data_IF_466448270226
#
_entry.id   IF_466448270226
#
_cell.length_a   1.000
_cell.length_b   1.000
_cell.length_c   1.000
_cell.angle_alpha   90.00
_cell.angle_beta   90.00
_cell.angle_gamma   90.00
#
_symmetry.space_group_name_H-M   'P 1'
#
loop_
_entity.id
_entity.type
_entity.pdbx_description
1 polymer ?
#
# COMPACT_ATOMS: atom_id res chain seq x y z
N UNK A 1 16.94 11.67 5.91
CA UNK A 1 16.24 10.09 6.06
C UNK A 1 17.13 9.65 4.91
N UNK A 2 17.25 8.02 5.32
CA UNK A 2 17.79 7.21 4.46
C UNK A 2 16.98 6.19 3.77
N UNK A 3 15.25 7.02 3.60
CA UNK A 3 14.41 6.33 2.52
C UNK A 3 14.92 6.39 1.36
N UNK A 4 14.31 5.53 0.43
CA UNK A 4 14.35 5.76 -0.90
C UNK A 4 13.12 4.73 -1.65
N UNK A 5 12.24 5.37 -2.44
CA UNK A 5 11.40 5.08 -3.23
C UNK A 5 11.97 4.61 -4.93
N UNK A 6 11.70 3.77 -5.92
CA UNK A 6 12.09 3.68 -7.20
C UNK A 6 10.64 2.96 -7.75
N UNK A 7 10.12 3.38 -8.62
CA UNK A 7 9.14 2.72 -9.36
C UNK A 7 8.19 3.21 -10.56
N UNK A 8 7.57 2.19 -11.33
CA UNK A 8 6.60 3.19 -12.56
C UNK A 8 5.55 2.68 -12.41
N UNK A 9 4.61 4.04 -12.42
CA UNK A 9 3.47 4.38 -12.32
C UNK A 9 2.49 5.08 -13.58
N UNK A 10 1.10 4.93 -13.68
CA UNK A 10 0.50 4.60 -14.73
C UNK A 10 0.89 6.74 -14.97
N UNK A 11 1.60 7.61 -14.30
CA UNK A 11 1.75 8.92 -14.90
C UNK A 11 3.04 9.27 -15.63
N UNK A 12 3.87 8.20 -15.92
CA UNK A 12 5.49 7.58 -16.26
C UNK A 12 5.37 6.64 -17.35
N UNK A 13 4.25 5.74 -16.97
CA UNK A 13 4.17 4.77 -18.10
C UNK A 13 2.93 4.18 -18.56
N UNK A 14 2.71 4.16 -20.18
CA UNK A 14 1.34 3.40 -20.08
C UNK A 14 1.45 1.78 -20.00
N UNK A 15 -0.16 1.59 -20.36
CA UNK A 15 -0.22 0.12 -19.81
C UNK A 15 1.05 -1.06 -20.72
N UNK A 16 1.56 -0.96 -21.67
CA UNK A 16 2.10 -1.83 -22.26
C UNK A 16 3.92 -2.08 -21.29
N UNK A 17 4.27 -1.18 -20.79
CA UNK A 17 5.37 -0.46 -20.11
C UNK A 17 5.29 -1.38 -18.45
N UNK A 18 3.81 -1.24 -18.12
CA UNK A 18 3.79 -1.11 -16.69
C UNK A 18 3.68 -2.19 -16.59
N UNK A 19 2.75 -3.36 -17.78
CA UNK A 19 2.29 -4.72 -17.54
C UNK A 19 4.02 -5.61 -17.81
N UNK A 20 5.12 -4.82 -17.79
CA UNK A 20 6.33 -5.78 -17.97
C UNK A 20 6.99 -5.74 -16.65
N UNK A 21 6.55 -4.93 -15.54
CA UNK A 21 6.66 -5.22 -14.37
C UNK A 21 5.90 -5.31 -13.44
N UNK A 22 4.51 -5.94 -13.97
CA UNK A 22 3.79 -6.26 -13.25
C UNK A 22 4.13 -7.70 -12.71
N UNK A 23 4.13 -8.14 -11.30
CA UNK A 23 4.42 -9.41 -10.63
C UNK A 23 3.41 -10.57 -10.05
N UNK A 24 3.27 -11.40 -10.10
CA UNK A 24 2.64 -11.89 -9.17
C UNK A 24 3.44 -12.35 -8.03
N UNK A 25 2.37 -12.69 -7.15
CA UNK A 25 2.89 -13.38 -5.74
C UNK A 25 3.64 -13.68 -5.59
N UNK A 26 4.17 -14.80 -6.45
CA UNK A 26 5.16 -15.47 -6.25
C UNK A 26 6.19 -14.92 -6.71
N UNK A 27 6.27 -14.60 -7.62
CA UNK A 27 7.60 -13.16 -8.36
C UNK A 27 7.73 -12.23 -7.33
N UNK A 28 7.00 -11.65 -6.50
CA UNK A 28 6.99 -10.40 -5.81
C UNK A 28 7.73 -11.40 -4.36
N UNK A 29 7.73 -12.20 -4.19
CA UNK A 29 8.03 -12.54 -2.95
C UNK A 29 9.25 -13.56 -3.05
N UNK A 30 10.11 -14.28 -4.26
CA UNK A 30 11.04 -14.10 -4.68
C UNK A 30 11.78 -12.81 -4.96
N UNK A 31 11.18 -11.77 -5.21
CA UNK A 31 12.48 -10.38 -5.57
C UNK A 31 12.81 -9.91 -3.99
N UNK A 32 11.68 -10.12 -3.08
CA UNK A 32 12.33 -9.62 -1.42
C UNK A 32 12.78 -10.70 -1.08
N UNK A 33 13.28 -12.03 -1.28
CA UNK A 33 14.07 -12.69 -0.88
C UNK A 33 15.44 -12.28 -1.54
N UNK A 34 15.39 -12.24 -2.50
CA UNK A 34 16.72 -12.02 -3.72
C UNK A 34 17.12 -10.70 -3.27
N UNK A 35 16.85 -9.53 -3.19
CA UNK A 35 17.41 -8.09 -2.74
C UNK A 35 17.45 -8.58 -1.16
N UNK A 36 16.85 -9.20 -0.01
CA UNK A 36 17.71 -9.43 1.25
C UNK A 36 18.45 -10.36 1.16
N UNK A 37 18.82 -11.42 0.55
CA UNK A 37 20.25 -12.01 0.29
C UNK A 37 21.42 -11.12 -0.12
N UNK A 38 21.25 -10.47 -1.18
CA UNK A 38 21.96 -9.46 -1.81
C UNK A 38 22.17 -8.39 -0.61
N UNK A 39 21.75 -7.74 0.08
CA UNK A 39 21.57 -6.46 0.50
C UNK A 39 20.95 -6.56 1.84
N UNK A 40 21.79 -7.29 3.00
CA UNK A 40 21.33 -7.88 4.22
C UNK A 40 20.55 -6.36 5.09
N UNK A 41 21.73 -5.92 4.62
CA UNK A 41 21.48 -4.18 5.55
C UNK A 41 20.22 -3.27 5.06
N UNK A 42 19.61 -3.87 4.05
CA UNK A 42 18.58 -3.19 3.35
C UNK A 42 17.13 -3.54 3.69
N UNK A 43 16.36 -2.77 4.13
CA UNK A 43 14.92 -2.81 4.81
C UNK A 43 14.87 -2.62 3.45
N UNK A 44 13.42 -3.15 2.88
CA UNK A 44 12.55 -3.50 1.59
C UNK A 44 11.27 -3.96 2.05
N UNK A 45 10.27 -3.00 1.14
CA UNK A 45 8.96 -3.53 0.76
C UNK A 45 8.59 -2.99 -0.70
N UNK A 46 7.95 -3.93 -1.25
CA UNK A 46 7.77 -3.69 -2.55
C UNK A 46 5.80 -4.08 -3.04
N UNK A 47 5.44 -2.69 -2.95
CA UNK A 47 4.43 -2.07 -3.92
C UNK A 47 3.67 -2.86 -5.20
N UNK A 48 2.94 -3.65 -5.56
CA UNK A 48 2.54 -4.19 -6.60
C UNK A 48 1.21 -4.32 -7.12
N UNK A 49 0.90 -3.16 -7.96
CA UNK A 49 -0.60 -2.88 -8.17
C UNK A 49 -1.17 -2.82 -9.82
N UNK A 50 -2.26 -2.71 -10.23
CA UNK A 50 -3.14 -2.40 -11.42
C UNK A 50 -2.01 -1.27 -12.33
N UNK A 51 -1.50 -0.21 -11.36
CA UNK A 51 -1.12 1.31 -11.69
C UNK A 51 -0.16 1.71 -11.34
N UNK A 52 0.76 0.26 -10.54
CA UNK A 52 2.46 0.62 -10.65
C UNK A 52 3.24 -0.48 -9.94
N UNK A 53 4.46 -0.42 -9.96
CA UNK A 53 5.06 -1.22 -8.85
C UNK A 53 6.23 -0.36 -8.54
N UNK A 54 6.60 -0.14 -7.28
CA UNK A 54 7.33 0.60 -6.58
C UNK A 54 7.97 -0.17 -5.89
N UNK A 55 9.30 -0.13 -5.42
CA UNK A 55 10.36 -0.64 -4.31
C UNK A 55 10.95 0.42 -3.85
N UNK A 56 10.40 0.09 -2.22
CA UNK A 56 10.75 1.27 -1.00
C UNK A 56 12.00 0.29 -0.06
N UNK A 57 12.86 1.17 -0.26
CA UNK A 57 13.72 1.06 0.82
C UNK A 57 14.23 1.49 1.76
N UNK A 58 14.74 1.42 2.96
CA UNK A 58 15.81 2.49 3.74
C UNK A 58 16.94 1.46 4.55
N UNK A 59 17.99 2.08 4.74
CA UNK A 59 19.56 1.84 4.60
C UNK A 59 20.11 2.09 6.25
N UNK A 60 20.86 1.83 6.42
CA UNK A 60 21.24 2.60 7.91
C UNK A 60 22.03 3.43 7.62
N UNK A 61 22.77 4.41 8.07
CA UNK A 61 23.52 5.66 8.01
C UNK A 61 25.04 4.94 7.35
N UNK A 62 25.21 5.46 6.42
CA UNK A 62 26.57 4.94 5.52
C UNK A 62 26.86 3.88 4.91
N UNK A 63 25.96 3.09 4.45
CA UNK A 63 25.79 1.77 3.97
C UNK A 63 25.71 2.24 2.60
N UNK A 64 26.49 1.68 1.44
CA UNK A 64 26.35 1.41 0.08
C UNK A 64 24.84 1.71 -0.26
N UNK A 65 24.57 3.10 -1.33
CA UNK A 65 22.92 2.54 -1.66
C UNK A 65 22.90 1.94 -3.03
N UNK A 66 22.00 1.10 -2.75
CA UNK A 66 21.52 0.20 -3.89
C UNK A 66 20.69 0.82 -4.96
N UNK A 67 20.76 0.63 -6.21
CA UNK A 67 20.64 0.99 -7.41
C UNK A 67 18.95 0.48 -7.24
N UNK A 68 18.03 0.86 -7.20
CA UNK A 68 16.71 0.22 -7.07
C UNK A 68 15.74 -0.12 -8.45
N UNK A 69 16.56 0.95 -9.23
CA UNK A 69 15.99 0.89 -10.95
C UNK A 69 16.16 -0.74 -11.63
N UNK A 70 17.60 -0.95 -10.82
CA UNK A 70 18.54 -2.05 -11.63
C UNK A 70 18.41 -3.10 -10.88
N UNK A 71 17.51 -2.74 -9.65
CA UNK A 71 17.30 -3.78 -8.87
C UNK A 71 15.81 -4.31 -9.27
N UNK A 72 15.28 -3.65 -9.54
CA UNK A 72 13.45 -4.00 -9.79
C UNK A 72 13.68 -4.10 -11.63
N UNK A 73 14.30 -3.91 -12.72
CA UNK A 73 14.83 -4.39 -13.93
C UNK A 73 14.80 -5.70 -13.73
N UNK A 74 16.32 -6.18 -13.00
CA UNK A 74 16.26 -7.50 -12.88
C UNK A 74 15.61 -8.50 -12.36
N UNK A 75 14.87 -7.72 -11.49
CA UNK A 75 13.53 -8.77 -10.93
C UNK A 75 12.41 -9.05 -11.90
N UNK A 76 12.08 -7.90 -13.04
CA UNK A 76 11.26 -8.12 -13.56
C UNK A 76 12.19 -8.63 -15.06
N UNK A 77 13.51 -9.02 -14.93
CA UNK A 77 14.08 -9.50 -16.43
C UNK A 77 13.55 -8.14 -17.74
N UNK A 78 14.47 -7.37 -17.65
CA UNK A 78 13.90 -5.85 -17.69
C UNK A 78 15.26 -5.48 -18.31
N UNK A 79 15.80 -4.92 -19.23
CA UNK A 79 17.23 -4.34 -19.46
C UNK A 79 16.87 -2.90 -19.36
N UNK A 80 18.11 -2.73 -18.16
CA UNK A 80 17.71 -1.09 -17.80
C UNK A 80 17.80 0.12 -18.54
N UNK A 81 18.28 0.27 -19.65
CA UNK A 81 18.76 0.85 -20.37
C UNK A 81 17.77 1.71 -20.84
N UNK A 82 16.61 0.58 -21.64
CA UNK A 82 15.62 0.29 -21.94
C UNK A 82 14.08 0.89 -21.59
N UNK A 83 14.45 0.81 -19.82
CA UNK A 83 13.39 1.20 -18.86
C UNK A 83 13.16 2.49 -17.85
N UNK A 84 14.58 2.63 -17.74
CA UNK A 84 15.27 3.42 -16.75
C UNK A 84 14.53 4.91 -16.73
N UNK A 85 14.08 4.82 -18.05
CA UNK A 85 13.27 6.87 -17.59
C UNK A 85 11.96 6.70 -17.57
N UNK A 86 11.31 5.57 -17.27
CA UNK A 86 9.91 5.35 -17.13
C UNK A 86 10.43 5.69 -15.67
N UNK A 87 10.96 5.36 -14.74
CA UNK A 87 11.17 5.63 -13.31
C UNK A 87 11.05 6.71 -12.58
N UNK A 88 10.24 6.78 -11.99
CA UNK A 88 10.47 7.94 -10.85
C UNK A 88 11.32 8.01 -9.15
N UNK A 89 12.31 8.46 -9.13
CA UNK A 89 12.60 7.92 -8.00
C UNK A 89 12.68 9.20 -6.77
N UNK A 90 11.93 9.13 -5.58
CA UNK A 90 12.03 9.44 -4.26
C UNK A 90 12.78 9.37 -3.14
N UNK A 91 12.83 10.54 -2.51
CA UNK A 91 14.34 10.00 -1.46
C UNK A 91 13.94 10.99 -0.32
N UNK A 92 14.15 10.55 1.22
CA UNK A 92 13.91 11.38 2.21
C UNK A 92 12.13 11.65 2.71
N UNK A 93 12.41 12.89 2.77
CA UNK A 93 10.88 13.43 3.02
C UNK A 93 9.46 13.56 1.84
N UNK A 94 10.21 13.29 0.62
CA UNK A 94 9.56 14.07 -0.23
C UNK A 94 9.14 11.92 -1.02
N UNK A 95 9.81 10.96 -0.13
CA UNK A 95 9.27 9.69 -0.55
C UNK A 95 8.59 9.75 0.81
N UNK A 96 8.79 9.86 1.68
CA UNK A 96 7.54 9.66 3.05
C UNK A 96 6.40 10.48 2.93
N UNK A 97 6.70 11.99 2.45
CA UNK A 97 5.17 12.77 2.23
C UNK A 97 4.09 11.40 0.92
N UNK A 98 5.26 11.19 -0.37
CA UNK A 98 4.44 10.32 -1.55
C UNK A 98 3.65 9.23 -0.66
N UNK A 99 4.39 8.65 -0.20
CA UNK A 99 3.54 6.96 0.66
C UNK A 99 2.49 7.95 1.41
N UNK A 100 2.15 8.71 2.13
CA UNK A 100 1.68 9.19 3.23
C UNK A 100 -0.01 9.51 1.82
N UNK A 101 0.67 10.28 1.06
CA UNK A 101 -0.66 10.51 -0.40
C UNK A 101 -0.98 9.37 -0.89
N UNK A 102 0.11 8.71 -1.21
CA UNK A 102 -0.23 7.51 -1.52
C UNK A 102 -1.53 6.53 -1.21
N UNK A 103 -1.12 6.27 -0.19
CA UNK A 103 -1.38 5.24 0.92
C UNK A 103 -3.09 5.74 1.09
N UNK A 104 -3.13 7.37 0.60
CA UNK A 104 -4.92 7.95 0.83
C UNK A 104 -5.48 7.92 -0.44
N UNK A 105 -4.98 7.67 -1.58
CA UNK A 105 -5.58 7.71 -3.01
C UNK A 105 -5.57 8.48 -3.91
N UNK A 106 -4.24 9.33 -3.00
CA UNK A 106 -4.35 10.79 -3.45
C UNK A 106 -3.50 10.56 -5.47
N UNK A 107 -2.89 9.89 -5.52
CA UNK A 107 -1.80 9.29 -6.58
C UNK A 107 -2.46 8.33 -7.00
N UNK A 108 -3.66 7.41 -6.92
CA UNK A 108 -4.69 6.82 -7.61
C UNK A 108 -5.30 7.64 -9.04
N UNK A 109 -5.14 6.35 -9.79
CA UNK A 109 -5.47 7.04 -10.96
C UNK A 109 -7.11 7.33 -10.86
N UNK A 110 -8.10 7.04 -10.11
CA UNK A 110 -9.32 7.32 -9.40
C UNK A 110 -8.51 8.46 -7.83
N UNK A 111 -9.17 9.09 -7.65
CA UNK A 111 -8.68 9.79 -6.78
C UNK A 111 -9.43 9.63 -5.38
N UNK A 112 -8.87 8.78 -4.39
CA UNK A 112 -9.72 8.35 -3.34
C UNK A 112 -9.78 6.90 -3.71
N UNK A 113 -9.33 6.14 -4.53
CA UNK A 113 -9.85 4.91 -4.62
C UNK A 113 -9.12 3.80 -3.24
N UNK A 114 -9.95 3.26 -2.36
CA UNK A 114 -10.49 2.77 -1.79
C UNK A 114 -9.06 1.54 -1.40
N UNK A 115 -9.18 0.82 -2.51
CA UNK A 115 -8.31 -0.83 -2.88
C UNK A 115 -6.46 -0.10 -2.39
N UNK A 116 -6.05 1.34 -2.59
CA UNK A 116 -4.98 1.26 -2.44
C UNK A 116 -4.49 1.43 -1.01
N UNK A 117 -5.00 1.49 0.13
CA UNK A 117 -4.75 1.01 1.76
C UNK A 117 -4.53 -0.41 1.75
N UNK A 118 -5.34 -0.97 1.11
CA UNK A 118 -5.58 -2.69 1.04
C UNK A 118 -4.77 -3.25 0.42
N UNK A 119 -3.71 -2.27 -0.37
CA UNK A 119 -2.84 -3.17 -1.55
C UNK A 119 -1.63 -2.54 -0.52
N UNK A 120 -1.22 -1.04 -0.15
CA UNK A 120 0.18 -1.50 0.70
C UNK A 120 -0.13 -2.09 2.30
N UNK A 121 -1.63 -2.03 2.67
CA UNK A 121 -1.25 -2.89 4.15
C UNK A 121 -0.96 -4.10 3.38
N UNK A 122 -1.36 -4.86 2.24
CA UNK A 122 -1.12 -5.97 1.94
C UNK A 122 0.85 -6.09 1.49
N UNK A 123 1.41 -5.25 1.04
CA UNK A 123 2.65 -5.07 0.97
C UNK A 123 3.79 -5.05 1.73
N UNK A 124 3.00 -4.48 2.92
CA UNK A 124 3.85 -4.58 4.20
C UNK A 124 3.87 -6.27 4.92
N UNK A 125 2.36 -6.48 4.90
CA UNK A 125 2.41 -7.92 5.42
C UNK A 125 3.33 -8.39 4.75
N UNK A 126 3.08 -8.84 3.08
CA UNK A 126 4.40 -9.77 2.53
C UNK A 126 5.77 -9.47 3.20
N UNK A 127 6.05 -8.39 3.00
CA UNK A 127 7.12 -7.55 3.48
C UNK A 127 7.87 -8.52 4.96
N UNK A 128 6.45 -8.20 6.06
CA UNK A 128 6.88 -9.01 6.83
C UNK A 128 7.24 -10.48 7.08
N UNK A 129 6.17 -11.05 6.21
CA UNK A 129 6.77 -12.75 6.17
C UNK A 129 7.62 -13.25 5.53
N UNK A 130 8.16 -12.32 4.68
CA UNK A 130 9.46 -12.38 3.70
C UNK A 130 11.04 -11.89 4.48
N UNK A 131 10.69 -11.36 5.95
CA UNK A 131 11.85 -10.96 6.79
C UNK A 131 11.96 -9.34 6.00
N UNK A 132 11.77 -8.78 5.19
CA UNK A 132 12.43 -7.74 4.00
C UNK A 132 12.02 -6.31 4.76
N UNK A 133 11.03 -6.68 6.01
CA UNK A 133 11.04 -5.02 6.51
C UNK A 133 11.72 -4.80 7.61
N UNK A 134 12.39 -3.76 8.39
CA UNK A 134 13.00 -3.30 9.42
C UNK A 134 11.62 -2.22 10.37
N UNK A 135 12.95 -1.76 11.26
CA UNK A 135 11.70 -0.76 12.06
C UNK A 135 11.29 0.62 10.80
N UNK A 136 12.65 0.72 10.32
CA UNK A 136 12.00 2.52 9.71
C UNK A 136 10.60 1.94 8.50
N UNK A 137 10.57 1.29 7.61
CA UNK A 137 9.76 0.62 6.68
C UNK A 137 8.52 0.42 7.65
N UNK A 138 8.63 -0.46 8.31
CA UNK A 138 7.56 -0.81 9.75
C UNK A 138 6.77 0.31 9.86
N UNK A 139 7.59 1.48 10.51
CA UNK A 139 6.69 2.60 11.14
C UNK A 139 6.21 3.77 10.22
N UNK A 140 6.83 3.71 9.11
CA UNK A 140 6.81 4.65 7.93
C UNK A 140 5.42 4.20 7.25
N UNK A 141 5.29 3.01 6.99
CA UNK A 141 3.86 1.79 6.15
C UNK A 141 2.97 2.26 7.41
N UNK A 142 2.95 1.70 8.55
CA UNK A 142 1.96 1.39 9.85
C UNK A 142 1.33 3.23 9.41
N UNK A 143 2.26 4.40 9.61
CA UNK A 143 1.82 5.61 9.94
C UNK A 143 0.99 6.12 8.40
N UNK A 144 1.47 5.89 7.53
CA UNK A 144 1.05 6.07 6.07
C UNK A 144 -0.36 5.80 6.48
N UNK A 145 -0.71 4.31 6.69
CA UNK A 145 -1.76 3.89 6.69
C UNK A 145 -2.76 4.19 7.66
N UNK A 146 -2.73 4.92 8.83
CA UNK A 146 -3.36 5.05 9.48
C UNK A 146 -3.61 6.78 9.33
N UNK A 147 -2.93 7.64 8.53
CA UNK A 147 -3.04 8.87 7.95
C UNK A 147 -4.25 8.76 6.74
N UNK A 148 -3.68 8.18 6.21
CA UNK A 148 -4.58 7.22 5.14
C UNK A 148 -6.52 6.76 5.76
N UNK A 149 -6.38 6.42 6.79
CA UNK A 149 -7.68 5.94 7.12
C UNK A 149 -8.32 7.33 8.14
N UNK A 150 -7.72 8.08 8.58
CA UNK A 150 -7.94 9.63 8.93
C UNK A 150 -8.34 9.95 7.82
N UNK A 151 -7.51 10.45 6.72
CA UNK A 151 -8.07 11.36 5.49
C UNK A 151 -9.70 10.57 5.29
N UNK A 152 -9.95 9.66 4.83
CA UNK A 152 -10.98 8.70 4.30
C UNK A 152 -12.14 9.15 5.35
N UNK A 153 -11.79 8.77 6.50
CA UNK A 153 -12.64 8.93 7.67
C UNK A 153 -13.48 10.22 8.21
N UNK A 154 -12.45 11.21 7.33
CA UNK A 154 -12.40 13.31 7.53
C UNK A 154 -13.30 14.00 6.53
N UNK A 155 -12.84 13.34 5.11
CA UNK A 155 -12.82 13.89 3.68
C UNK A 155 -13.81 13.14 3.38
N UNK A 156 -13.39 11.88 2.65
CA UNK A 156 -14.11 10.46 2.09
C UNK A 156 -15.17 9.87 2.04
N UNK A 157 -15.52 9.86 3.13
CA UNK A 157 -17.21 9.72 3.87
C UNK A 157 -18.71 10.63 3.44
N UNK A 158 -18.29 11.29 2.76
CA UNK A 158 -19.42 12.42 2.08
C UNK A 158 -19.90 11.50 0.68
N UNK A 159 -19.89 9.91 0.76
CA UNK A 159 -21.05 9.39 -0.35
C UNK A 159 -20.43 9.43 -1.38
N UNK A 160 -18.96 9.47 -2.21
CA UNK A 160 -19.17 9.60 -3.99
C UNK A 160 -18.11 8.26 -3.53
N UNK A 161 -18.82 7.60 -4.24
CA UNK A 161 -18.71 6.31 -4.42
C UNK A 161 -17.48 6.18 -5.36
N UNK A 162 -16.19 5.61 -5.11
CA UNK A 162 -14.72 5.98 -5.83
C UNK A 162 -13.99 5.00 -6.25
N UNK A 163 -14.85 3.96 -6.70
CA UNK A 163 -14.03 2.98 -7.11
C UNK A 163 -13.55 3.07 -8.20
N UNK A 164 -13.01 1.56 -9.05
CA UNK A 164 -12.53 1.54 -10.71
C UNK A 164 -14.23 1.46 -10.84
N UNK A 165 -14.90 0.77 -10.18
CA UNK A 165 -16.61 0.14 -10.97
C UNK A 165 -17.02 1.79 -11.14
N UNK A 166 -17.05 2.40 -9.50
CA UNK A 166 -17.83 3.72 -10.18
C UNK A 166 -17.58 4.51 -11.27
N UNK A 167 -16.26 4.58 -11.26
CA UNK A 167 -15.61 5.47 -12.71
C UNK A 167 -15.84 4.62 -13.95
N UNK A 168 -16.07 3.51 -13.92
CA UNK A 168 -16.47 2.74 -15.32
C UNK A 168 -18.47 2.94 -15.37
N UNK A 169 -19.07 3.74 -14.72
CA UNK A 169 -20.84 3.48 -14.78
C UNK A 169 -20.74 5.22 -14.56
N UNK A 170 -19.34 5.91 -14.66
CA UNK A 170 -19.50 7.40 -15.00
C UNK A 170 -18.97 7.51 -16.65
N UNK A 171 -17.42 6.55 -16.82
CA UNK A 171 -17.41 6.34 -18.23
C UNK A 171 -18.77 6.09 -19.30
N UNK A 172 -19.09 5.23 -18.77
CA UNK A 172 -20.61 4.69 -19.54
C UNK A 172 -21.89 5.89 -20.09
N UNK A 173 -22.11 6.67 -18.57
CA UNK A 173 -22.96 7.68 -18.96
C UNK A 173 -22.45 8.58 -19.26
N UNK A 174 -21.05 8.82 -19.22
CA UNK A 174 -20.83 10.42 -20.41
C UNK A 174 -20.26 10.12 -21.58
N UNK A 175 -19.87 9.08 -21.76
CA UNK A 175 -19.94 8.22 -23.39
C UNK A 175 -21.63 8.22 -23.95
N UNK A 176 -22.34 8.27 -23.20
CA UNK A 176 -23.84 8.20 -24.03
C UNK A 176 -24.61 6.69 -23.96
N UNK A 177 -23.51 5.63 -22.92
CA UNK A 177 -23.85 3.93 -23.54
C UNK A 177 -24.62 3.57 -22.48
N UNK A 178 -25.84 2.97 -22.86
CA UNK A 178 -27.06 2.66 -22.24
C UNK A 178 -27.11 1.71 -20.91
N UNK A 179 -27.11 1.48 -20.06
CA UNK A 179 -26.72 0.06 -19.18
C UNK A 179 -28.13 -0.23 -18.48
N UNK A 180 -29.08 0.81 -18.50
CA UNK A 180 -30.66 0.25 -18.05
C UNK A 180 -31.28 -0.29 -19.20
N UNK A 181 -31.40 -1.91 -18.65
CA UNK A 181 -31.90 -3.11 -19.70
C UNK A 181 -31.11 -4.01 -20.24
N UNK A 182 -29.83 -3.20 -20.86
CA UNK A 182 -29.06 -3.62 -21.29
C UNK A 182 -28.31 -5.15 -21.14
N UNK A 183 -27.85 -6.27 -21.36
CA UNK A 183 -27.40 -7.52 -20.96
C UNK A 183 -25.85 -6.89 -20.75
N UNK A 184 -25.40 -7.29 -19.71
CA UNK A 184 -23.44 -6.97 -19.18
C UNK A 184 -22.93 -8.32 -18.82
N UNK A 185 -22.31 -8.11 -19.17
CA UNK A 185 -21.05 -9.80 -18.90
C UNK A 185 -19.87 -9.44 -17.74
N UNK A 186 -19.87 -9.87 -16.69
CA UNK A 186 -18.80 -9.63 -16.45
C UNK A 186 -18.05 -10.65 -16.10
N UNK A 187 -16.45 -10.66 -16.64
CA UNK A 187 -15.70 -11.93 -16.33
C UNK A 187 -14.94 -11.70 -15.65
N UNK A 188 -14.83 -12.58 -14.61
CA UNK A 188 -14.11 -13.04 -13.23
C UNK A 188 -14.82 -12.71 -12.44
N UNK A 189 -14.77 -13.23 -11.20
CA UNK A 189 -15.29 -13.32 -9.41
C UNK A 189 -14.16 -12.70 -8.43
N UNK A 190 -13.65 -11.61 -8.86
CA UNK A 190 -12.81 -11.48 -7.82
C UNK A 190 -13.01 -10.07 -7.27
N UNK A 191 -12.64 -9.40 -6.52
CA UNK A 191 -12.86 -7.74 -5.51
C UNK A 191 -13.75 -6.85 -6.68
N UNK A 192 -12.77 -6.85 -7.86
CA UNK A 192 -13.01 -5.77 -8.92
C UNK A 192 -14.63 -6.29 -9.75
N UNK A 193 -14.40 -7.52 -10.10
CA UNK A 193 -14.98 -7.82 -10.91
C UNK A 193 -16.51 -8.02 -10.31
N UNK A 194 -16.82 -8.53 -8.67
CA UNK A 194 -17.94 -8.47 -7.88
C UNK A 194 -18.29 -6.94 -7.86
N UNK A 195 -17.77 -5.99 -7.18
CA UNK A 195 -17.90 -4.42 -7.77
C UNK A 195 -18.40 -3.94 -8.94
N UNK A 196 -17.79 -4.54 -9.90
CA UNK A 196 -18.64 -4.14 -11.20
C UNK A 196 -19.84 -4.75 -11.42
N UNK A 197 -20.00 -5.55 -11.04
CA UNK A 197 -21.05 -6.21 -11.63
C UNK A 197 -22.85 -5.81 -10.74
N UNK A 198 -22.15 -5.16 -8.97
CA UNK A 198 -23.09 -4.21 -8.54
C UNK A 198 -23.27 -3.21 -9.18
N UNK A 199 -22.26 -2.44 -9.27
CA UNK A 199 -22.49 -1.00 -9.80
C UNK A 199 -23.12 -1.10 -11.04
N UNK A 200 -23.23 -2.04 -12.08
CA UNK A 200 -23.85 -2.45 -13.50
C UNK A 200 -25.48 -2.95 -12.57
N UNK A 201 -25.78 -3.71 -12.06
CA UNK A 201 -26.89 -3.86 -11.61
C UNK A 201 -27.71 -2.69 -11.25
N UNK A 202 -27.04 -2.06 -9.94
CA UNK A 202 -27.48 -0.99 -9.96
C UNK A 202 -27.68 0.19 -10.69
N UNK A 203 -27.09 0.55 -11.79
CA UNK A 203 -27.09 1.22 -12.61
C UNK A 203 -28.40 0.68 -14.18
N UNK A 204 -28.73 -0.58 -13.26
CA UNK A 204 -30.37 -1.32 -14.46
C UNK A 204 -30.19 -2.56 -15.42
N UNK A 205 -28.63 -3.00 -14.94
CA UNK A 205 -28.41 -3.62 -16.44
C UNK A 205 -28.44 -5.35 -15.69
N UNK A 206 -29.22 -6.02 -16.91
CA UNK A 206 -29.14 -7.43 -16.45
C UNK A 206 -27.60 -8.02 -16.64
N UNK A 207 -27.20 -8.21 -15.00
CA UNK A 207 -25.91 -8.83 -15.42
C UNK A 207 -25.46 -10.26 -15.41
N UNK A 208 -24.78 -11.12 -15.81
CA UNK A 208 -24.55 -12.24 -16.10
C UNK A 208 -23.01 -12.41 -15.37
N UNK A 209 -22.60 -12.76 -14.47
CA UNK A 209 -20.73 -13.10 -13.80
C UNK A 209 -20.61 -14.48 -14.22
N UNK A 210 -19.02 -14.41 -14.68
CA UNK A 210 -18.31 -15.78 -15.06
C UNK A 210 -17.74 -16.45 -13.63
N UNK A 211 -17.72 -17.66 -13.30
CA UNK A 211 -17.14 -18.28 -12.75
C UNK A 211 -16.45 -19.62 -12.86
N UNK A 212 -15.21 -19.31 -12.78
CA UNK A 212 -14.51 -20.73 -12.75
C UNK A 212 -14.55 -21.62 -11.40
N UNK A 213 -14.73 -22.99 -11.69
CA UNK A 213 -14.75 -23.75 -10.80
C UNK A 213 -13.52 -23.73 -10.20
N UNK A 214 -13.25 -23.05 -8.79
CA UNK A 214 -12.02 -23.85 -7.96
C UNK A 214 -12.63 -24.63 -6.86
N UNK A 215 -12.20 -25.88 -6.42
CA UNK A 215 -12.65 -26.92 -5.60
C UNK A 215 -12.87 -26.00 -4.08
N UNK A 216 -11.95 -25.10 -3.11
CA UNK A 216 -12.08 -24.69 -2.06
C UNK A 216 -12.55 -23.38 -1.82
N UNK A 217 -13.20 -22.12 -2.25
CA UNK A 217 -13.99 -20.79 -1.93
C UNK A 217 -15.61 -20.77 -1.94
N UNK A 218 -15.94 -20.20 -0.43
CA UNK A 218 -16.94 -19.68 -0.94
C UNK A 218 -17.05 -18.60 -2.05
N UNK A 219 -18.20 -19.24 -2.85
CA UNK A 219 -18.19 -17.84 -3.94
C UNK A 219 -19.24 -17.06 -3.61
N UNK A 220 -18.91 -15.81 -3.77
CA UNK A 220 -19.65 -14.57 -3.28
C UNK A 220 -19.97 -14.46 -4.66
N UNK A 221 -21.93 -14.42 -4.94
CA UNK A 221 -21.91 -13.69 -6.01
C UNK A 221 -23.18 -12.48 -5.79
N UNK A 222 -22.76 -11.30 -6.08
CA UNK A 222 -23.56 -9.89 -5.82
C UNK A 222 -25.40 -10.14 -6.36
N UNK A 223 -26.32 -9.76 -5.12
CA UNK A 223 -27.62 -10.07 -4.81
C UNK A 223 -28.55 -9.46 -6.83
N UNK A 224 -29.32 -10.01 -7.33
CA UNK A 224 -29.50 -9.58 -8.74
C UNK A 224 -28.53 -9.93 -9.96
N UNK A 225 -27.26 -10.77 -9.97
CA UNK A 225 -26.59 -11.19 -10.55
C UNK A 225 -26.70 -12.69 -11.16
N UNK A 226 -26.55 -13.47 -12.41
CA UNK A 226 -26.63 -14.35 -12.97
C UNK A 226 -25.49 -15.09 -12.80
N UNK A 227 -25.09 -16.47 -13.10
CA UNK A 227 -23.80 -17.34 -13.23
C UNK A 227 -23.83 -17.91 -14.04
N UNK A 228 -22.48 -17.97 -14.77
CA UNK A 228 -22.42 -19.06 -15.60
C UNK A 228 -20.72 -19.71 -15.51
N UNK A 229 -20.50 -20.55 -16.29
CA UNK A 229 -19.05 -20.95 -16.56
C UNK A 229 -18.11 -20.04 -16.95
N UNK A 230 -16.98 -19.86 -16.69
CA UNK A 230 -16.17 -19.19 -17.42
C UNK A 230 -16.07 -19.55 -18.72
N UNK A 231 -16.16 -21.14 -19.31
CA UNK A 231 -15.96 -21.51 -20.52
C UNK A 231 -17.14 -21.34 -21.33
N UNK A 232 -17.83 -20.70 -20.82
CA UNK A 232 -19.18 -19.91 -21.78
C UNK A 232 -19.20 -18.43 -22.16
N UNK A 233 -18.10 -17.85 -21.53
CA UNK A 233 -17.46 -16.41 -21.49
C UNK A 233 -18.27 -15.79 -23.14
N UNK A 234 -17.74 -16.82 -23.80
CA UNK A 234 -18.14 -16.81 -25.75
C UNK A 234 -19.40 -16.78 -25.83
N UNK A 235 -19.86 -17.62 -25.92
CA UNK A 235 -21.15 -17.59 -25.90
C UNK A 235 -22.54 -16.78 -25.41
N UNK A 236 -21.97 -16.12 -23.86
CA UNK A 236 -22.76 -15.24 -23.25
C UNK A 236 -22.23 -14.06 -23.98
N UNK A 237 -21.43 -13.65 -24.70
CA UNK A 237 -20.60 -12.27 -25.35
C UNK A 237 -21.32 -11.79 -26.40
N UNK A 238 -21.98 -13.17 -26.97
CA UNK A 238 -22.63 -13.17 -28.55
C UNK A 238 -24.23 -12.08 -28.18
N UNK A 239 -24.82 -12.44 -26.65
CA UNK A 239 -26.22 -10.86 -26.58
C UNK A 239 -25.74 -9.77 -25.32
N UNK A 240 -24.18 -9.69 -25.23
CA UNK A 240 -24.26 -8.85 -24.27
C UNK A 240 -23.84 -7.27 -25.26
N UNK A 241 -24.38 -6.16 -24.33
CA UNK A 241 -24.25 -5.06 -24.92
C UNK A 241 -22.82 -4.39 -24.24
N UNK A 242 -22.25 -4.98 -23.11
CA UNK A 242 -21.43 -4.38 -22.16
C UNK A 242 -20.57 -5.28 -21.94
N UNK A 243 -19.28 -5.60 -22.05
CA UNK A 243 -18.78 -6.97 -21.36
C UNK A 243 -17.62 -6.04 -20.61
N UNK A 244 -17.25 -6.61 -19.70
CA UNK A 244 -16.41 -5.80 -18.41
C UNK A 244 -15.39 -7.41 -17.93
N UNK A 245 -14.08 -7.34 -18.29
CA UNK A 245 -13.36 -8.26 -17.59
C UNK A 245 -12.20 -7.91 -16.57
N UNK A 246 -12.52 -8.48 -15.60
CA UNK A 246 -11.63 -8.35 -14.31
C UNK A 246 -10.78 -9.55 -13.75
N UNK A 247 -10.46 -10.56 -13.99
CA UNK A 247 -9.71 -11.22 -13.70
C UNK A 247 -8.28 -10.99 -12.78
N UNK A 248 -7.42 -12.13 -12.15
CA UNK A 248 -6.05 -12.23 -12.26
C UNK A 248 -5.23 -13.34 -13.11
N UNK A 249 -5.95 -13.15 -13.92
CA UNK A 249 -5.51 -14.76 -15.74
C UNK A 249 -3.81 -14.37 -16.29
N UNK A 250 -3.28 -14.78 -15.90
CA UNK A 250 -1.92 -14.15 -16.98
C UNK A 250 -1.90 -14.35 -18.35
N UNK A 251 -3.34 -14.91 -18.81
CA UNK A 251 -4.15 -14.71 -20.23
C UNK A 251 -4.76 -14.16 -20.33
N UNK A 252 -4.75 -13.56 -21.89
CA UNK A 252 -6.25 -12.85 -22.31
C UNK A 252 -7.39 -13.73 -22.04
N UNK A 253 -8.31 -13.48 -21.65
CA UNK A 253 -9.69 -13.91 -21.22
C UNK A 253 -10.57 -13.75 -22.12
N UNK A 254 -10.64 -12.73 -23.42
CA UNK A 254 -10.86 -12.05 -24.62
C UNK A 254 -9.76 -12.02 -25.79
N UNK A 255 -10.07 -12.67 -26.91
CA UNK A 255 -9.38 -12.95 -28.14
C UNK A 255 -10.24 -12.12 -28.99
N UNK A 256 -9.43 -11.78 -30.14
CA UNK A 256 -10.54 -11.17 -31.07
C UNK A 256 -11.03 -11.79 -32.42
N UNK A 257 -9.87 -13.36 -32.92
CA UNK A 257 -10.81 -14.09 -33.50
C UNK A 257 -11.71 -15.29 -33.15
N UNK A 258 -11.97 -15.03 -31.48
CA UNK A 258 -12.95 -15.53 -31.09
C UNK A 258 -13.79 -15.05 -30.66
N UNK A 259 -13.71 -13.88 -30.24
CA UNK A 259 -15.28 -12.56 -30.08
C UNK A 259 -15.52 -12.05 -31.34
N UNK A 260 -14.92 -11.99 -32.55
CA UNK A 260 -15.47 -11.61 -33.66
C UNK A 260 -16.48 -12.78 -34.56
N UNK A 261 -16.48 -13.95 -34.36
CA UNK A 261 -16.96 -15.31 -34.36
C UNK A 261 -18.44 -14.97 -33.58
N UNK A 262 -18.34 -14.55 -32.64
CA UNK A 262 -19.48 -14.80 -31.62
C UNK A 262 -20.39 -12.94 -31.72
N UNK A 263 -19.82 -12.10 -31.83
CA UNK A 263 -20.73 -11.05 -31.89
C UNK A 263 -21.90 -10.98 -32.94
N UNK A 264 -23.03 -10.06 -32.44
CA UNK A 264 -24.06 -10.17 -33.17
C UNK A 264 -24.47 -8.25 -33.56
N UNK A 265 -23.80 -8.03 -33.06
CA UNK A 265 -23.98 -6.46 -32.86
C UNK A 265 -23.01 -5.71 -32.15
N UNK A 266 -23.24 -4.21 -31.63
CA UNK A 266 -22.40 -3.26 -31.21
C UNK A 266 -22.02 -3.78 -29.54
N UNK A 267 -20.70 -3.59 -29.10
CA UNK A 267 -20.44 -4.20 -27.81
C UNK A 267 -19.28 -2.99 -27.14
N UNK A 268 -19.94 -2.60 -25.88
CA UNK A 268 -18.36 -2.20 -25.34
C UNK A 268 -17.91 -2.85 -24.43
N UNK A 269 -16.48 -2.98 -24.65
CA UNK A 269 -15.34 -4.09 -23.56
C UNK A 269 -14.77 -3.39 -22.69
N UNK A 270 -14.65 -3.44 -21.59
CA UNK A 270 -13.95 -3.01 -20.52
C UNK A 270 -12.99 -3.76 -19.58
N UNK A 271 -11.49 -3.23 -20.24
CA UNK A 271 -10.87 -4.35 -19.67
C UNK A 271 -10.18 -3.63 -17.82
N UNK A 272 -10.84 -3.84 -16.74
CA UNK A 272 -10.29 -3.22 -15.58
C UNK A 272 -9.26 -4.35 -14.98
N UNK A 273 -8.61 -5.12 -16.22
CA UNK A 273 -7.35 -6.41 -15.16
C UNK A 273 -5.93 -5.68 -15.62
N UNK A 274 -4.71 -5.62 -15.16
CA UNK A 274 -3.50 -5.67 -15.56
C UNK A 274 -2.75 -6.92 -14.99
N UNK A 275 -1.89 -7.67 -15.52
CA UNK A 275 -2.03 -7.27 -16.82
C UNK A 275 -3.51 -7.61 -17.93
N UNK A 276 -3.37 -7.03 -19.00
CA UNK A 276 -4.40 -7.12 -19.52
C UNK A 276 -5.56 -8.17 -20.12
N UNK A 277 -6.96 -8.61 -19.66
CA UNK A 277 -7.96 -9.45 -19.94
C UNK A 277 -7.84 -9.67 -21.30
N UNK A 278 -8.29 -8.17 -21.99
CA UNK A 278 -8.80 -8.18 -23.14
C UNK A 278 -7.36 -8.01 -24.35
N UNK A 279 -7.10 -8.69 -25.24
CA UNK A 279 -6.33 -8.89 -26.53
C UNK A 279 -6.82 -7.32 -27.02
N UNK A 280 -5.66 -6.46 -26.95
CA UNK A 280 -5.59 -5.26 -27.98
C UNK A 280 -6.38 -5.17 -29.12
N UNK A 281 -6.21 -6.05 -29.88
CA UNK A 281 -6.59 -6.27 -31.08
C UNK A 281 -8.20 -6.61 -31.70
N UNK A 282 -8.97 -6.43 -30.13
CA UNK A 282 -10.62 -6.52 -29.87
C UNK A 282 -10.64 -5.17 -30.44
N UNK A 283 -9.74 -4.13 -29.56
CA UNK A 283 -10.37 -2.80 -30.19
C UNK A 283 -10.44 -2.54 -31.59
N UNK A 284 -9.88 -3.24 -32.78
CA UNK A 284 -9.86 -3.35 -34.41
C UNK A 284 -10.94 -4.12 -34.62
N UNK A 285 -11.66 -4.72 -34.02
CA UNK A 285 -12.78 -5.55 -34.62
C UNK A 285 -14.20 -3.89 -35.08
N UNK A 286 -15.09 -4.87 -36.17
CA UNK A 286 -16.21 -3.34 -36.36
C UNK A 286 -16.96 -3.55 -34.66
N UNK A 287 -17.67 -2.26 -34.79
CA UNK A 287 -18.58 -2.18 -33.74
C UNK A 287 -18.48 -2.60 -32.39
N UNK A 288 -16.94 -2.52 -32.05
CA UNK A 288 -16.37 -2.56 -30.69
C UNK A 288 -15.84 -1.30 -30.18
N UNK A 289 -16.11 -1.14 -29.20
CA UNK A 289 -15.76 -0.19 -28.11
C UNK A 289 -14.99 -0.69 -27.01
N UNK A 290 -13.63 -0.50 -27.07
CA UNK A 290 -12.73 -0.63 -25.51
C UNK A 290 -12.43 0.18 -25.19
N UNK A 291 -12.59 -0.30 -23.81
CA UNK A 291 -11.77 1.14 -22.50
C UNK A 291 -11.28 -0.04 -21.77
N UNK A 292 -9.81 0.98 -21.68
CA UNK A 292 -9.07 0.17 -20.29
C UNK A 292 -8.53 0.84 -19.70
N UNK A 293 -7.94 0.39 -18.09
CA UNK A 293 -7.43 1.08 -17.15
C UNK A 293 -7.14 2.63 -17.43
N UNK A 294 -6.75 2.73 -18.53
CA UNK A 294 -6.03 4.03 -18.41
C UNK A 294 -7.42 5.15 -18.59
N UNK A 295 -8.25 4.47 -19.71
CA UNK A 295 -9.64 5.61 -20.01
C UNK A 295 -9.87 6.31 -18.58
N UNK A 296 -9.47 6.04 -17.14
CA UNK A 296 -10.39 6.36 -16.06
C UNK A 296 -9.63 7.59 -15.66
N UNK A 297 -8.33 7.92 -15.98
CA UNK A 297 -7.26 8.94 -15.84
C UNK A 297 -7.65 10.27 -15.50
N UNK A 298 -8.83 10.35 -16.82
CA UNK A 298 -9.74 11.98 -17.07
C UNK A 298 -10.65 12.37 -16.25
N UNK A 299 -10.76 11.50 -14.84
CA UNK A 299 -12.42 11.56 -14.52
C UNK A 299 -12.01 12.64 -13.14
N UNK A 300 -11.39 13.75 -12.92
CA UNK A 300 -10.95 14.21 -11.84
C UNK A 300 -11.56 15.95 -12.31
N UNK A 301 -12.49 16.59 -11.17
CA UNK A 301 -13.08 17.59 -11.52
C UNK A 301 -12.40 18.49 -9.90
N UNK A 302 -12.62 19.77 -9.83
CA UNK A 302 -12.87 21.20 -9.30
C UNK A 302 -13.13 20.96 -7.84
N UNK A 303 -13.93 19.84 -7.49
CA UNK A 303 -14.07 19.68 -5.42
C UNK A 303 -13.03 18.75 -5.65
N UNK A 304 -12.31 18.25 -6.27
CA UNK A 304 -11.42 16.98 -5.91
C UNK A 304 -9.74 18.19 -5.87
N UNK A 305 -9.65 19.53 -6.10
CA UNK A 305 -9.11 20.30 -5.36
C UNK A 305 -8.55 20.81 -4.45
N UNK A 306 -10.02 20.40 -3.40
CA UNK A 306 -10.39 21.33 -2.01
C UNK A 306 -9.74 19.94 -1.32
N UNK A 307 -10.49 18.92 -1.91
CA UNK A 307 -10.16 17.74 -0.70
C UNK A 307 -8.81 17.32 -0.96
N UNK A 308 -8.33 17.46 -1.59
CA UNK A 308 -6.89 17.03 -2.17
C UNK A 308 -5.66 17.77 -0.86
N UNK A 309 -6.11 19.32 -0.99
CA UNK A 309 -5.96 20.17 -0.08
C UNK A 309 -6.02 19.75 1.18
N UNK A 310 -7.31 19.81 1.64
CA UNK A 310 -7.54 19.00 3.09
C UNK A 310 -6.54 17.70 3.60
N UNK A 311 -7.06 17.05 2.34
CA UNK A 311 -6.38 15.38 2.83
C UNK A 311 -4.80 15.88 3.29
N UNK A 312 -4.21 16.65 2.10
CA UNK A 312 -2.80 16.91 2.21
C UNK A 312 -2.16 17.85 4.09
N UNK A 313 -3.27 18.43 4.22
CA UNK A 313 -3.12 19.36 5.69
C UNK A 313 -3.46 18.07 7.21
N UNK A 314 -4.33 16.93 6.66
CA UNK A 314 -4.34 15.91 7.81
C UNK A 314 -2.91 15.17 7.81
N UNK A 315 -2.57 14.59 6.34
CA UNK A 315 -1.62 13.83 6.26
C UNK A 315 0.28 14.31 6.70
N UNK A 316 0.11 15.77 6.66
CA UNK A 316 1.41 16.12 7.58
C UNK A 316 1.29 16.32 8.68
N UNK A 317 0.50 15.95 9.17
CA UNK A 317 0.63 15.76 10.64
C UNK A 317 1.45 14.22 11.00
N UNK A 318 0.84 13.09 10.10
CA UNK A 318 1.62 11.81 10.31
C UNK A 318 2.97 11.63 9.58
N UNK A 319 3.07 12.71 8.68
CA UNK A 319 4.46 13.06 8.00
C UNK A 319 5.27 13.61 9.25
N UNK A 320 5.00 14.44 9.96
CA UNK A 320 5.81 15.20 11.10
C UNK A 320 5.96 14.41 12.18
N UNK A 321 4.89 13.55 12.85
CA UNK A 321 5.13 12.24 13.64
C UNK A 321 6.12 11.30 13.16
N UNK A 322 5.88 10.78 11.92
CA UNK A 322 7.20 9.69 11.54
C UNK A 322 8.36 10.44 11.57
N UNK A 323 8.93 11.55 11.10
CA UNK A 323 9.90 12.27 10.76
C UNK A 323 10.55 12.45 12.38
N UNK A 324 9.56 13.14 13.23
CA UNK A 324 10.04 12.86 15.25
C UNK A 324 10.37 11.62 15.57
N UNK A 325 9.62 10.72 15.14
CA UNK A 325 10.21 9.33 15.44
C UNK A 325 11.41 8.80 14.88
N UNK A 326 11.57 9.30 13.42
CA UNK A 326 12.69 8.68 12.63
C UNK A 326 13.97 9.33 12.96
N UNK A 327 14.12 10.92 13.66
CA UNK A 327 15.07 11.38 13.80
C UNK A 327 15.47 10.96 16.07
N UNK A 328 14.17 10.79 16.53
CA UNK A 328 14.40 10.36 17.81
C UNK A 328 14.68 8.87 18.10
N UNK A 329 14.84 8.06 16.52
CA UNK A 329 15.13 6.74 17.22
C UNK A 329 16.73 6.29 17.16
N UNK A 330 17.75 7.42 17.13
CA UNK A 330 19.13 7.35 17.10
C UNK A 330 19.27 7.43 18.75
N UNK A 331 18.55 8.09 19.79
CA UNK A 331 18.54 8.47 21.34
C UNK A 331 17.74 7.09 21.80
N UNK A 332 17.38 6.20 21.37
CA UNK A 332 16.51 5.02 22.00
C UNK A 332 17.53 4.35 23.02
N UNK A 333 19.13 3.99 22.28
CA UNK A 333 19.60 3.43 23.12
C UNK A 333 20.31 4.28 23.83
N UNK A 334 20.50 5.35 23.99
CA UNK A 334 20.64 6.25 24.97
C UNK A 334 19.52 6.54 25.77
N UNK A 335 18.56 6.81 25.57
CA UNK A 335 17.05 6.57 26.38
C UNK A 335 17.18 5.43 27.74
N UNK A 336 17.50 4.18 26.94
CA UNK A 336 17.46 2.62 27.31
C UNK A 336 18.45 2.80 28.61
N UNK A 337 19.79 3.02 28.34
CA UNK A 337 20.59 3.14 29.02
C UNK A 337 20.73 4.19 30.23
N UNK A 338 20.52 5.64 30.12
CA UNK A 338 19.72 6.53 31.39
C UNK A 338 18.39 5.83 32.07
N UNK A 339 17.51 4.98 31.29
CA UNK A 339 16.73 4.28 32.42
C UNK A 339 17.01 3.15 33.16
N UNK A 340 18.38 2.62 32.81
CA UNK A 340 18.87 1.58 33.49
C UNK A 340 19.84 2.17 34.56
N UNK A 341 20.25 2.94 34.30
CA UNK A 341 21.31 3.86 35.43
C UNK A 341 20.57 4.29 36.51
N UNK A 342 19.52 5.08 36.32
CA UNK A 342 18.43 5.86 37.58
C UNK A 342 17.78 4.66 37.78
N UNK A 343 17.18 3.55 37.30
CA UNK A 343 16.44 2.60 37.93
C UNK A 343 17.59 1.63 38.67
N UNK A 344 18.70 1.61 38.69
CA UNK A 344 19.68 0.82 39.53
C UNK A 344 20.10 1.98 40.60
N UNK A 345 20.14 3.18 40.64
CA UNK A 345 20.48 4.15 41.46
C UNK A 345 19.17 4.25 42.18
N UNK A 346 18.20 4.29 41.56
CA UNK A 346 16.97 4.49 42.38
C UNK A 346 16.66 3.32 43.54
N UNK A 347 17.12 2.08 43.13
CA UNK A 347 16.78 0.52 44.01
C UNK A 347 17.62 0.79 45.11
N UNK A 348 19.29 1.30 44.56
CA UNK A 348 20.52 1.06 45.53
C UNK A 348 20.17 2.24 46.62
N UNK A 349 19.67 3.69 46.14
CA UNK A 349 19.02 4.54 47.84
C UNK A 349 18.02 3.93 48.04
N UNK A 350 17.49 3.16 47.90
CA UNK A 350 16.22 2.54 48.97
C UNK A 350 17.05 0.72 49.96
N UNK A 351 18.04 0.82 48.99
CA UNK A 351 18.23 -0.44 50.28
C UNK A 351 18.03 -0.24 51.38
N UNK A 352 18.63 0.37 52.02
CA UNK A 352 18.98 0.76 53.96
C UNK A 352 17.43 0.22 54.58
N UNK A 353 16.01 0.67 53.34
CA UNK A 353 14.52 0.46 53.72
C UNK A 353 14.35 -1.12 53.48
N UNK A 354 14.47 -1.62 52.34
CA UNK A 354 14.63 -2.79 52.21
C UNK A 354 15.45 -3.77 53.26
N UNK A 355 16.82 -3.53 53.25
CA UNK A 355 17.22 -4.18 54.61
C UNK A 355 16.17 -3.93 55.69
N UNK A 356 16.32 -3.20 56.29
CA UNK A 356 15.01 -2.94 57.48
C UNK A 356 13.64 -3.34 57.03
N UNK A 357 13.09 -3.72 56.61
CA UNK A 357 11.73 -4.62 56.08
C UNK A 357 11.87 -5.91 56.77
N UNK A 358 10.49 -6.52 57.37
CA UNK A 358 10.51 -7.73 57.26
C UNK A 358 10.42 -8.80 56.58
N UNK A 359 10.81 -8.49 55.05
CA UNK A 359 10.57 -9.16 54.05
C UNK A 359 11.92 -10.45 54.02
N UNK A 360 11.54 -11.70 53.28
CA UNK A 360 12.62 -12.87 53.29
C UNK A 360 13.83 -12.28 52.03
N UNK A 361 15.11 -12.55 52.04
CA UNK A 361 16.07 -12.26 50.99
C UNK A 361 15.08 -12.23 49.94
N UNK A 362 14.80 -13.47 49.93
CA UNK A 362 14.13 -13.68 48.06
C UNK A 362 13.17 -12.76 47.58
N UNK A 363 12.14 -12.00 48.36
CA UNK A 363 11.02 -11.11 48.66
C UNK A 363 11.81 -9.89 48.60
N UNK A 364 12.97 -9.57 48.62
CA UNK A 364 13.93 -8.06 49.41
C UNK A 364 14.56 -8.36 47.37
N UNK A 365 15.05 -9.28 47.30
CA UNK A 365 15.51 -9.31 45.77
C UNK A 365 14.67 -9.29 44.78
N UNK A 366 13.39 -9.48 44.64
CA UNK A 366 12.72 -9.60 43.78
C UNK A 366 11.79 -8.09 43.64
N UNK A 367 11.74 -7.25 44.86
CA UNK A 367 11.08 -5.95 45.15
C UNK A 367 12.50 -5.35 44.44
N UNK A 368 13.86 -5.60 44.82
CA UNK A 368 14.71 -4.53 44.41
C UNK A 368 14.60 -5.03 42.55
N UNK A 369 14.17 -6.13 42.13
CA UNK A 369 14.33 -6.07 40.44
C UNK A 369 12.77 -5.27 40.03
N UNK A 370 11.63 -5.18 40.90
CA UNK A 370 10.74 -4.35 40.43
C UNK A 370 10.81 -3.29 40.45
N UNK A 371 11.67 -2.43 41.52
CA UNK A 371 11.89 -1.32 41.81
C UNK A 371 12.71 -0.71 40.39
N UNK A 372 13.77 -1.32 40.58
CA UNK A 372 14.63 -0.90 39.20
C UNK A 372 14.01 -1.29 37.59
N UNK A 373 12.97 -1.98 38.16
CA UNK A 373 12.58 -2.09 36.28
C UNK A 373 11.49 -1.27 36.09
N UNK A 374 10.74 -1.16 36.92
CA UNK A 374 9.48 0.49 37.31
C UNK A 374 10.35 1.28 37.42
N UNK A 375 11.17 1.72 37.69
CA UNK A 375 11.54 3.09 38.10
C UNK A 375 12.32 3.29 36.66
N UNK A 376 13.15 2.70 35.96
CA UNK A 376 13.30 2.82 34.74
C UNK A 376 12.81 3.09 33.46
N UNK A 377 11.65 2.12 33.85
CA UNK A 377 10.37 2.33 32.89
C UNK A 377 9.91 3.51 33.03
N UNK A 378 9.75 4.23 34.04
CA UNK A 378 8.95 5.79 34.04
C UNK A 378 10.01 7.14 33.57
N UNK A 379 11.25 6.77 33.87
CA UNK A 379 12.26 7.40 33.10
C UNK A 379 12.52 7.63 31.62
N UNK A 380 12.63 6.18 31.20
CA UNK A 380 12.39 5.81 29.83
C UNK A 380 11.00 6.35 29.11
N UNK A 381 9.98 6.08 29.45
CA UNK A 381 8.78 7.24 28.93
C UNK A 381 8.65 8.33 29.22
N UNK A 382 9.36 8.98 30.44
CA UNK A 382 9.64 10.74 30.29
C UNK A 382 10.48 10.86 29.23
N UNK A 383 11.59 10.33 28.47
CA UNK A 383 12.64 10.95 28.05
C UNK A 383 12.05 10.31 26.56
N UNK A 384 10.96 9.25 26.08
CA UNK A 384 10.06 9.23 25.44
C UNK A 384 9.51 10.22 25.25
N UNK A 385 9.08 10.96 26.07
CA UNK A 385 7.97 12.15 25.60
C UNK A 385 8.79 13.36 24.96
N UNK A 386 9.87 13.87 24.98
CA UNK A 386 10.80 14.80 24.45
C UNK A 386 11.00 14.41 23.40
N UNK A 387 10.38 13.67 22.38
CA UNK A 387 10.00 13.64 21.50
C UNK A 387 9.32 14.38 20.63
N UNK A 388 8.20 14.44 21.12
CA UNK A 388 7.03 15.67 20.35
C UNK A 388 6.94 16.64 20.85
N UNK A 389 7.72 17.10 21.62
CA UNK A 389 8.15 18.37 22.34
C UNK A 389 9.26 19.36 22.07
N UNK A 390 10.70 18.64 21.66
CA UNK A 390 11.79 19.29 21.68
C UNK A 390 12.07 18.92 20.24
N UNK A 391 12.76 20.06 19.62
CA UNK A 391 12.78 19.80 18.26
C UNK A 391 14.71 19.41 17.87
N UNK A 392 15.19 18.88 16.67
CA UNK A 392 16.02 18.20 16.43
C UNK A 392 17.61 18.66 17.06
N UNK A 393 17.69 19.94 17.32
CA UNK A 393 18.62 20.82 17.80
C UNK A 393 18.98 20.69 19.42
N UNK A 394 17.71 20.48 20.01
CA UNK A 394 17.91 20.19 21.43
C UNK A 394 17.66 19.32 21.68
N UNK A 395 17.29 18.22 21.11
CA UNK A 395 17.53 17.00 20.87
C UNK A 395 18.99 16.26 20.79
N UNK A 396 20.13 16.52 19.98
CA UNK A 396 21.44 16.61 19.85
C UNK A 396 21.95 17.05 20.90
N UNK A 397 21.55 18.06 21.77
CA UNK A 397 22.18 19.27 22.74
C UNK A 397 22.20 18.76 24.06
N UNK A 398 20.81 17.85 24.57
CA UNK A 398 20.48 17.42 25.54
C UNK A 398 20.56 15.78 25.75
N UNK A 399 20.30 15.18 24.62
CA UNK A 399 20.77 13.73 25.08
C UNK A 399 21.76 13.15 25.88
N UNK A 400 23.13 13.88 24.91
CA UNK A 400 24.41 13.57 25.54
C UNK A 400 24.62 14.04 26.55
N UNK A 401 24.08 15.24 27.21
CA UNK A 401 24.11 15.78 28.23
C UNK A 401 23.69 15.34 29.40
N UNK A 402 22.89 14.74 29.09
CA UNK A 402 21.62 13.73 30.20
C UNK A 402 22.33 12.76 29.90
N UNK A 403 22.98 11.90 29.13
CA UNK A 403 23.69 10.54 29.40
C UNK A 403 25.26 10.62 29.99
N UNK A 404 25.92 11.96 30.22
CA UNK A 404 27.01 12.00 30.43
C UNK A 404 26.79 12.18 32.54
N UNK A 405 25.68 12.86 32.76
CA UNK A 405 24.84 13.06 34.09
C UNK A 405 24.61 12.01 34.40
N UNK A 406 23.62 10.91 33.64
CA UNK A 406 23.36 9.65 34.49
C UNK A 406 24.54 8.93 34.67
N UNK A 407 25.37 8.94 33.96
CA UNK A 407 26.96 8.29 34.04
C UNK A 407 27.45 8.74 35.40
N UNK A 408 27.88 9.89 35.78
CA UNK A 408 28.26 9.99 36.96
C UNK A 408 27.63 9.80 38.08
N UNK A 409 26.48 9.56 37.79
CA UNK A 409 25.76 8.97 39.26
C UNK A 409 25.93 7.42 39.70
N UNK A 410 26.66 6.96 38.58
CA UNK A 410 27.45 5.48 38.85
C UNK A 410 28.83 5.44 39.92
N UNK A 411 29.35 6.81 39.86
CA UNK A 411 30.33 7.03 40.99
C UNK A 411 30.05 6.97 42.23
#
# INVERSE_FOLDING_TARGET
MNITMAGIDFHRADIAVRERFSMTATTLRACLRSIRKQHPELECVLITTCNRTELWTSSLPGSPQADLVLLLCEACRQPVEEFSAYFSIRKGKEAVQYLCELSSGLHSQIFGDDQIISQVKSALKTAREEHAVGAVLEVLFRTAITGAKKVKSSILCSGIDRSVSSAMIRLLREKEIPIAGQSCLVIGNGEIGRLAAQELEKAGGKVTMTLRQYKHKEVVIPAGCSVVSYDKRYEQASGASIIVSATLSPHFTLQPELLSAKLSGPVTLIDLAIPRDIEPGCASLPDVTLFDMDCFSEYTGQAEAEQLRSAREILKEYETEFENWYFFREYIPTVKEIGHILGKEIAARLEKELNRSSLTREESDELRKKIRTASGKVVSNLLYGTRDVLDRESLKRIFPALEASARRLKK
#
